data_IF_609702269351
#
_entry.id   IF_609702269351
#
_cell.length_a   1.000
_cell.length_b   1.000
_cell.length_c   1.000
_cell.angle_alpha   90.00
_cell.angle_beta   90.00
_cell.angle_gamma   90.00
#
_symmetry.space_group_name_H-M   'P 1'
#
loop_
_entity.id
_entity.type
_entity.pdbx_description
1 polymer ?
#
# COMPACT_ATOMS: atom_id res chain seq x y z
N UNK A 1 8.91 -36.66 -24.29
CA UNK A 1 8.44 -34.87 -24.25
C UNK A 1 9.36 -34.39 -23.06
N UNK A 2 9.41 -33.25 -23.43
CA UNK A 2 10.70 -32.80 -22.84
C UNK A 2 9.90 -31.98 -21.59
N UNK A 3 10.32 -31.97 -20.40
CA UNK A 3 9.58 -31.33 -19.64
C UNK A 3 10.82 -30.25 -19.18
N UNK A 4 10.14 -28.88 -20.13
CA UNK A 4 10.89 -27.77 -19.89
C UNK A 4 10.89 -26.95 -18.14
N UNK A 5 12.02 -27.31 -17.52
CA UNK A 5 11.79 -26.43 -16.73
C UNK A 5 11.22 -24.94 -16.62
N UNK A 6 9.95 -25.00 -15.74
CA UNK A 6 9.41 -22.75 -15.57
C UNK A 6 10.87 -22.90 -15.03
N UNK A 7 11.18 -21.31 -15.77
CA UNK A 7 12.36 -20.85 -15.08
C UNK A 7 11.64 -19.95 -14.26
N UNK A 8 12.03 -19.71 -12.49
CA UNK A 8 11.38 -18.89 -11.86
C UNK A 8 11.58 -17.05 -12.31
N UNK A 9 11.74 -17.14 -13.59
CA UNK A 9 12.54 -15.54 -13.84
C UNK A 9 11.49 -14.59 -14.70
N UNK A 10 9.99 -14.81 -14.66
CA UNK A 10 9.45 -14.30 -15.04
C UNK A 10 7.97 -13.81 -14.79
N UNK A 11 7.94 -14.21 -13.08
CA UNK A 11 6.65 -13.29 -12.59
C UNK A 11 6.38 -12.58 -13.02
N UNK A 12 4.83 -12.38 -13.24
CA UNK A 12 4.29 -11.04 -13.34
C UNK A 12 4.42 -10.28 -12.22
N UNK A 13 3.61 -9.17 -12.32
CA UNK A 13 3.46 -7.99 -11.12
C UNK A 13 2.20 -9.08 -10.91
N UNK A 14 1.53 -9.09 -11.27
CA UNK A 14 0.27 -10.09 -10.94
C UNK A 14 0.39 -11.09 -9.73
N UNK A 15 0.90 -12.02 -10.69
CA UNK A 15 1.36 -13.10 -10.17
C UNK A 15 2.33 -12.72 -8.51
N UNK A 16 3.25 -11.70 -8.65
CA UNK A 16 3.64 -11.45 -7.25
C UNK A 16 2.43 -10.98 -6.09
N UNK A 17 1.69 -10.28 -6.71
CA UNK A 17 0.70 -9.57 -5.83
C UNK A 17 -0.05 -10.45 -5.50
N UNK A 18 -1.09 -11.61 -6.06
CA UNK A 18 -1.93 -12.47 -5.55
C UNK A 18 -0.82 -14.01 -4.98
N UNK A 19 0.31 -14.07 -5.08
CA UNK A 19 1.26 -14.82 -3.97
C UNK A 19 1.45 -14.67 -3.02
N UNK A 20 1.64 -12.91 -2.95
CA UNK A 20 1.63 -12.54 -1.59
C UNK A 20 0.70 -12.56 -1.01
N UNK A 21 -1.01 -11.99 -1.32
CA UNK A 21 -2.30 -11.86 -0.57
C UNK A 21 -2.36 -13.34 0.09
N UNK A 22 -1.92 -14.37 -1.08
CA UNK A 22 -2.67 -16.01 -0.72
C UNK A 22 -1.79 -16.48 1.33
N UNK A 23 -0.29 -15.82 1.20
CA UNK A 23 0.14 -15.75 1.96
C UNK A 23 0.50 -15.27 2.82
N UNK A 24 -0.58 -14.20 2.91
CA UNK A 24 -0.66 -13.09 4.22
C UNK A 24 -1.55 -13.73 5.00
N UNK A 25 -1.80 -13.32 6.76
CA UNK A 25 0.20 -12.73 7.26
C UNK A 25 0.96 -13.62 6.92
N UNK A 26 2.22 -12.96 7.33
CA UNK A 26 3.48 -14.10 7.14
C UNK A 26 3.25 -14.99 8.76
N UNK A 27 3.94 -15.80 8.18
CA UNK A 27 4.14 -16.62 9.62
C UNK A 27 5.20 -16.29 10.52
N UNK A 28 6.06 -15.45 10.12
CA UNK A 28 7.54 -15.61 10.44
C UNK A 28 8.31 -14.46 10.11
N UNK A 29 9.35 -13.94 10.32
CA UNK A 29 10.13 -12.53 9.96
C UNK A 29 10.76 -12.81 8.77
N UNK A 30 11.06 -13.93 8.27
CA UNK A 30 12.17 -14.03 7.17
C UNK A 30 10.93 -14.27 5.79
N UNK A 31 10.06 -14.70 6.22
CA UNK A 31 8.99 -14.79 5.15
C UNK A 31 8.18 -13.18 4.76
N UNK A 32 7.58 -12.43 5.93
CA UNK A 32 7.81 -11.03 5.74
C UNK A 32 8.53 -10.44 5.23
N UNK A 33 10.12 -10.73 5.70
CA UNK A 33 10.76 -9.81 4.54
C UNK A 33 10.77 -10.34 3.22
N UNK A 34 10.75 -11.39 2.53
CA UNK A 34 11.15 -11.80 1.43
C UNK A 34 9.64 -11.46 0.62
N UNK A 35 8.93 -11.51 1.11
CA UNK A 35 7.32 -11.46 0.57
C UNK A 35 7.26 -9.85 0.41
N UNK A 36 7.78 -9.24 0.80
CA UNK A 36 7.39 -7.56 1.42
C UNK A 36 8.91 -7.21 0.24
N UNK A 37 10.06 -7.63 -0.10
CA UNK A 37 10.96 -7.51 -0.87
C UNK A 37 10.26 -7.55 -1.89
N UNK A 38 10.07 -8.70 -2.22
CA UNK A 38 9.34 -9.48 -3.67
C UNK A 38 8.19 -8.16 -4.01
N UNK A 39 6.97 -7.92 -3.14
CA UNK A 39 6.36 -7.03 -3.46
C UNK A 39 6.82 -5.29 -3.84
N UNK A 40 7.46 -4.63 -2.86
CA UNK A 40 8.28 -3.78 -3.25
C UNK A 40 8.91 -3.42 -4.46
N UNK A 41 9.54 -4.56 -5.21
CA UNK A 41 9.72 -4.80 -6.38
C UNK A 41 8.86 -4.47 -7.38
N UNK A 42 8.03 -4.39 -7.07
CA UNK A 42 6.27 -4.21 -8.19
C UNK A 42 6.31 -2.92 -8.62
N UNK A 43 7.08 -1.86 -7.86
CA UNK A 43 7.50 -0.69 -7.66
C UNK A 43 5.83 0.32 -7.17
N UNK A 44 5.22 1.12 -7.78
CA UNK A 44 4.30 2.14 -7.87
C UNK A 44 3.11 1.59 -8.65
N UNK A 45 3.33 0.56 -9.80
CA UNK A 45 2.15 0.28 -10.12
C UNK A 45 1.82 -1.01 -9.09
N UNK A 46 2.26 -1.90 -8.86
CA UNK A 46 2.18 -2.74 -7.77
C UNK A 46 1.16 -2.20 -6.35
N UNK A 47 1.32 -1.03 -5.86
CA UNK A 47 1.17 -0.95 -4.87
C UNK A 47 -0.62 -0.29 -5.00
N UNK A 48 -0.55 0.39 -6.59
CA UNK A 48 -1.69 1.00 -6.45
C UNK A 48 -3.13 -0.29 -7.26
N UNK A 49 -2.26 -1.39 -7.39
CA UNK A 49 -2.77 -2.65 -7.91
C UNK A 49 -3.28 -3.25 -6.71
N UNK A 50 -2.32 -2.89 -5.30
CA UNK A 50 -3.28 -3.67 -4.03
C UNK A 50 -4.53 -2.74 -3.24
N UNK A 51 -3.64 -1.45 -3.46
CA UNK A 51 -5.07 -0.41 -3.20
C UNK A 51 -6.40 -0.87 -3.81
N UNK A 52 -6.10 -1.20 -5.25
CA UNK A 52 -7.65 -1.06 -6.20
C UNK A 52 -7.87 -3.07 -5.48
N UNK A 53 -7.27 -3.76 -5.03
CA UNK A 53 -8.09 -4.70 -4.67
C UNK A 53 -9.29 -4.62 -3.29
N UNK A 54 -8.65 -3.62 -2.91
CA UNK A 54 -9.49 -3.00 -1.47
C UNK A 54 -11.41 -3.07 -2.12
N UNK A 55 -11.87 -3.78 -1.13
CA UNK A 55 -13.71 -3.89 -1.38
C UNK A 55 -13.84 -2.80 -0.48
N UNK A 56 -14.81 -1.93 -0.63
CA UNK A 56 -15.27 -1.48 0.09
C UNK A 56 -16.04 -2.18 1.35
N UNK A 57 -16.65 -1.46 2.55
CA UNK A 57 -17.12 -2.04 4.08
C UNK A 57 -18.15 -2.48 3.70
N UNK A 58 -18.31 -3.86 4.52
CA UNK A 58 -19.73 -5.30 3.94
C UNK A 58 -19.07 -5.69 2.99
N UNK A 59 -18.78 -5.86 1.92
CA UNK A 59 -18.95 -6.36 0.66
C UNK A 59 -17.97 -7.68 0.90
N UNK A 60 -16.28 -7.47 0.72
CA UNK A 60 -15.35 -8.70 0.94
C UNK A 60 -14.31 -8.43 2.18
N UNK A 61 -13.89 -9.25 2.66
CA UNK A 61 -13.03 -9.27 3.41
C UNK A 61 -11.21 -8.55 2.68
N UNK A 62 -10.76 -7.67 3.95
CA UNK A 62 -9.35 -6.97 3.62
C UNK A 62 -8.42 -7.43 3.53
N UNK A 63 -8.33 -8.28 4.95
CA UNK A 63 -7.40 -8.33 5.66
C UNK A 63 -6.04 -8.61 4.85
N UNK A 64 -5.67 -9.40 3.88
CA UNK A 64 -4.71 -9.75 3.50
C UNK A 64 -3.88 -8.68 2.64
N UNK A 65 -4.92 -8.08 2.19
CA UNK A 65 -4.65 -6.64 1.52
C UNK A 65 -4.33 -5.58 2.72
N UNK A 66 -5.09 -5.33 3.60
CA UNK A 66 -4.61 -4.11 4.43
C UNK A 66 -3.39 -4.22 5.28
N UNK A 67 -3.12 -6.04 5.49
CA UNK A 67 -1.83 -6.83 5.58
C UNK A 67 -0.38 -6.33 4.85
N UNK A 68 -0.48 -6.41 3.37
CA UNK A 68 0.44 -6.43 2.96
C UNK A 68 0.70 -5.00 2.45
N UNK A 69 -0.38 -3.67 2.31
CA UNK A 69 -0.10 -2.57 2.15
C UNK A 69 0.65 -2.10 3.53
N UNK A 70 -0.17 -2.17 4.64
CA UNK A 70 0.44 -1.70 5.73
C UNK A 70 2.40 -1.70 6.06
N UNK A 71 2.44 -3.34 5.64
CA UNK A 71 3.79 -4.00 6.13
C UNK A 71 4.72 -3.39 4.68
N UNK A 72 3.98 -3.32 3.53
CA UNK A 72 4.81 -2.42 2.37
C UNK A 72 5.04 -0.77 3.32
N UNK A 73 4.38 0.00 3.49
CA UNK A 73 4.42 0.92 4.53
C UNK A 73 5.44 1.29 5.30
N UNK A 74 5.90 -0.03 6.24
CA UNK A 74 6.82 -0.18 7.23
C UNK A 74 7.96 -0.35 6.60
N UNK A 75 8.30 -1.64 5.71
CA UNK A 75 9.27 -1.64 5.24
C UNK A 75 9.97 -1.01 4.37
N UNK A 76 9.53 0.00 3.64
CA UNK A 76 9.95 1.01 3.01
C UNK A 76 10.06 2.24 3.80
N UNK A 77 10.05 2.60 4.99
CA UNK A 77 9.85 3.79 5.65
C UNK A 77 11.27 4.24 5.95
N UNK A 78 12.18 3.52 5.87
CA UNK A 78 13.50 4.05 6.04
C UNK A 78 14.68 3.70 4.19
N UNK A 79 13.83 3.71 3.55
CA UNK A 79 14.53 3.08 2.38
C UNK A 79 13.61 5.04 1.48
N UNK A 80 14.85 6.10 1.37
CA UNK A 80 14.19 7.09 0.60
C UNK A 80 13.60 7.21 -0.73
N UNK A 81 13.93 6.13 -1.36
CA UNK A 81 13.51 6.28 -2.54
C UNK A 81 12.50 5.11 -3.16
N UNK A 82 12.24 4.24 -2.40
CA UNK A 82 11.56 3.21 -2.07
C UNK A 82 9.90 4.11 -1.31
N UNK A 83 10.19 5.11 -0.40
CA UNK A 83 9.06 5.39 0.81
C UNK A 83 8.92 6.52 -0.49
N UNK A 84 9.61 7.15 -1.34
CA UNK A 84 8.90 8.48 -2.16
C UNK A 84 8.00 7.59 -3.38
N UNK A 85 7.99 6.26 -3.94
CA UNK A 85 7.42 5.76 -4.59
C UNK A 85 6.24 5.48 -3.88
N UNK A 86 5.95 4.69 -2.70
CA UNK A 86 5.07 4.68 -2.22
C UNK A 86 4.02 5.69 -1.56
N UNK A 87 4.72 6.41 -1.34
CA UNK A 87 4.33 8.06 -0.83
C UNK A 87 2.99 8.48 -2.07
N UNK A 88 3.92 8.84 -3.55
CA UNK A 88 2.92 8.67 -4.43
C UNK A 88 1.99 8.29 -5.43
N UNK A 89 2.16 6.82 -4.99
CA UNK A 89 1.36 5.96 -5.16
C UNK A 89 -0.27 5.96 -4.59
N UNK A 90 0.03 6.56 -2.95
CA UNK A 90 -1.15 6.90 -1.90
C UNK A 90 -1.51 7.95 -2.23
N UNK A 91 -0.71 8.94 -2.89
CA UNK A 91 -1.64 10.37 -3.40
C UNK A 91 -2.42 10.09 -4.59
N UNK A 92 -1.58 9.25 -5.79
CA UNK A 92 -2.41 9.04 -6.62
C UNK A 92 -3.95 8.17 -6.73
N UNK A 93 -3.84 7.13 -5.10
CA UNK A 93 -4.82 6.66 -4.81
C UNK A 93 -5.85 7.32 -4.51
N UNK A 94 -5.27 8.19 -3.57
CA UNK A 94 -6.88 9.35 -2.69
C UNK A 94 -7.41 9.79 -4.11
N UNK A 95 -7.03 10.44 -5.07
CA UNK A 95 -7.78 11.01 -6.34
C UNK A 95 -8.57 9.96 -6.99
N UNK A 96 -8.53 8.43 -6.34
CA UNK A 96 -9.51 8.23 -7.32
C UNK A 96 -10.66 7.88 -6.47
N UNK A 97 -11.97 7.12 -7.39
CA UNK A 97 -13.26 7.36 -6.76
C UNK A 97 -13.26 5.94 -5.59
N UNK A 98 -12.28 6.01 -4.82
CA UNK A 98 -12.93 4.88 -3.67
C UNK A 98 -13.34 5.59 -2.62
N UNK A 99 -14.17 4.22 -1.84
CA UNK A 99 -15.06 4.80 -0.79
C UNK A 99 -14.24 5.33 0.08
N UNK A 100 -14.44 6.17 1.15
CA UNK A 100 -14.26 6.85 2.19
C UNK A 100 -13.24 5.82 2.89
N UNK A 101 -13.71 5.07 3.56
CA UNK A 101 -13.12 3.80 4.69
C UNK A 101 -11.81 3.65 3.78
N UNK A 102 -11.60 3.11 2.34
CA UNK A 102 -10.47 3.21 1.99
C UNK A 102 -9.68 4.08 2.26
N UNK A 103 -10.10 5.21 1.36
CA UNK A 103 -9.55 6.57 1.67
C UNK A 103 -8.83 7.46 3.05
N UNK A 104 -9.57 6.95 3.77
CA UNK A 104 -8.98 6.91 5.27
C UNK A 104 -7.79 5.80 5.56
N UNK A 105 -7.93 4.55 4.97
CA UNK A 105 -6.45 4.07 5.44
C UNK A 105 -5.73 4.67 4.34
N UNK A 106 -5.39 5.13 3.41
CA UNK A 106 -4.60 5.36 2.66
C UNK A 106 -4.18 6.46 3.13
N UNK A 107 -5.01 7.62 4.12
CA UNK A 107 -4.56 8.66 4.31
C UNK A 107 -3.69 8.02 5.60
N UNK A 108 -4.20 6.95 6.49
CA UNK A 108 -2.98 6.49 7.31
C UNK A 108 -1.76 6.05 7.09
N UNK A 109 -1.64 5.38 6.20
CA UNK A 109 -0.38 5.10 5.64
C UNK A 109 0.44 6.41 5.26
N UNK A 110 -0.31 7.05 4.17
CA UNK A 110 0.49 8.46 4.33
C UNK A 110 1.32 9.13 5.09
N UNK A 111 0.09 8.99 6.21
CA UNK A 111 0.98 9.66 7.23
C UNK A 111 2.22 9.03 8.03
N UNK A 112 2.48 7.71 7.80
CA UNK A 112 3.39 7.04 8.23
C UNK A 112 4.66 7.07 7.51
N UNK A 113 4.55 7.68 6.42
CA UNK A 113 5.64 7.98 5.31
C UNK A 113 5.40 9.02 4.67
N UNK A 114 4.86 9.35 4.70
CA UNK A 114 5.01 11.39 3.94
C UNK A 114 5.88 12.16 4.36
N UNK A 115 5.90 13.02 3.66
CA UNK A 115 7.03 14.73 4.16
C UNK A 115 6.16 15.38 3.81
N UNK A 116 6.86 16.93 3.86
CA UNK A 116 6.19 18.20 3.28
C UNK A 116 5.65 18.01 1.71
N UNK A 117 6.44 17.67 0.98
CA UNK A 117 5.66 17.29 -0.18
C UNK A 117 4.33 16.73 -0.44
N UNK A 118 3.87 16.04 0.57
CA UNK A 118 2.50 15.28 1.00
C UNK A 118 1.62 16.02 1.23
N UNK A 119 1.95 17.07 1.99
CA UNK A 119 1.02 18.24 3.04
C UNK A 119 0.21 18.53 1.98
N UNK A 120 -0.18 19.21 0.41
CA UNK A 120 -1.25 19.67 -0.33
C UNK A 120 -1.97 18.38 -0.83
N UNK A 121 -1.51 17.29 -0.69
CA UNK A 121 -2.20 16.37 -1.07
C UNK A 121 -3.26 15.98 0.17
N UNK A 122 -2.56 16.17 1.20
CA UNK A 122 -3.56 15.99 2.64
C UNK A 122 -4.72 16.90 3.21
N UNK A 123 -4.46 17.81 2.40
CA UNK A 123 -5.46 19.34 2.95
C UNK A 123 -6.48 19.23 2.13
N UNK A 124 -6.47 18.67 1.39
CA UNK A 124 -7.99 19.00 0.30
C UNK A 124 -9.17 17.97 0.88
N UNK A 125 -8.69 17.36 2.11
CA UNK A 125 -9.76 16.07 3.11
C UNK A 125 -10.05 16.89 3.96
N UNK A 126 -9.50 18.43 4.57
CA UNK A 126 -10.04 18.46 6.08
C UNK A 126 -11.35 19.23 6.00
N UNK A 127 -11.78 19.51 4.88
CA UNK A 127 -13.05 19.64 5.09
C UNK A 127 -14.11 18.63 4.46
N UNK A 128 -13.92 17.23 4.31
CA UNK A 128 -14.29 16.52 4.15
C UNK A 128 -14.75 15.83 5.39
N UNK A 129 -16.48 15.70 5.66
CA UNK A 129 -17.16 15.17 7.11
C UNK A 129 -16.40 13.61 7.22
N UNK A 130 -16.32 12.53 6.01
CA UNK A 130 -15.86 11.14 6.57
C UNK A 130 -14.19 11.48 6.07
N UNK A 131 -13.41 12.00 6.22
CA UNK A 131 -11.99 12.43 5.87
C UNK A 131 -10.99 13.58 6.65
N UNK A 132 -12.09 14.11 6.68
CA UNK A 132 -11.40 15.21 8.16
C UNK A 132 -10.63 14.82 8.71
N UNK A 133 -10.73 13.92 9.84
CA UNK A 133 -10.35 13.31 10.79
C UNK A 133 -8.97 12.58 10.38
N UNK A 134 -8.77 11.65 9.49
CA UNK A 134 -8.00 10.74 9.49
C UNK A 134 -6.40 11.87 8.63
N UNK A 135 -7.16 12.95 7.58
CA UNK A 135 -6.09 13.85 7.23
C UNK A 135 -5.57 14.60 8.37
N UNK A 136 -6.49 15.29 8.72
CA UNK A 136 -5.96 15.65 10.52
C UNK A 136 -4.88 14.96 11.03
N UNK A 137 -4.74 13.94 11.59
CA UNK A 137 -4.11 12.52 12.07
C UNK A 137 -2.41 12.28 11.62
N UNK A 138 -2.97 12.52 9.72
CA UNK A 138 -1.95 12.36 8.86
C UNK A 138 -0.73 13.58 8.79
N UNK A 139 -1.21 14.27 8.69
CA UNK A 139 -0.67 15.93 8.91
C UNK A 139 -0.20 16.28 10.33
N UNK A 140 -0.72 15.50 11.51
CA UNK A 140 0.33 15.91 12.43
C UNK A 140 1.61 15.23 12.71
N UNK A 141 1.03 13.63 11.91
CA UNK A 141 2.06 12.69 12.22
C UNK A 141 3.43 13.09 10.98
N UNK A 142 3.10 13.64 10.02
CA UNK A 142 4.06 13.82 8.75
C UNK A 142 5.38 15.18 9.88
N UNK A 143 4.47 15.91 10.50
CA UNK A 143 5.17 17.06 11.14
C UNK A 143 5.52 17.22 12.60
N UNK A 144 5.45 15.56 13.12
CA UNK A 144 6.14 15.63 14.32
C UNK A 144 7.49 15.11 14.63
#
# INVERSE_FOLDING_TARGET
MSLQAQTPQNRTQATIIADALAQFPAENQKQYNSLLTDLTSTGEEGLLSLIGHLNPPGKDNNAAAEYAISGWTHFVANDPAKRTVAAGAYEKALQQPFDAEIKAFILRQLGKIGNDNTISSLTGFLNDERLSDPAAQALVSIRS
#
